data_IF_613112034247
#
_entry.id   IF_613112034247
#
_cell.length_a   1.000
_cell.length_b   1.000
_cell.length_c   1.000
_cell.angle_alpha   90.00
_cell.angle_beta   90.00
_cell.angle_gamma   90.00
#
_symmetry.space_group_name_H-M   'P 1'
#
loop_
_entity.id
_entity.type
_entity.pdbx_description
1 polymer ?
#
# COMPACT_ATOMS: atom_id res chain seq x y z
N UNK A 1 79.79 -27.45 -21.31
CA UNK A 1 79.13 -28.75 -20.93
C UNK A 1 78.76 -28.39 -19.52
N UNK A 2 78.04 -28.14 -18.91
CA UNK A 2 76.10 -28.87 -18.89
C UNK A 2 75.18 -27.73 -18.35
N UNK A 3 74.31 -27.81 -19.08
CA UNK A 3 72.77 -26.70 -18.91
C UNK A 3 72.38 -27.47 -17.48
N UNK A 4 71.46 -26.94 -16.49
CA UNK A 4 70.80 -27.65 -15.95
C UNK A 4 69.98 -26.63 -15.18
N UNK A 5 69.07 -26.34 -15.98
CA UNK A 5 67.63 -26.34 -15.42
C UNK A 5 67.33 -26.13 -13.76
N UNK A 6 66.34 -24.58 -13.67
CA UNK A 6 65.65 -23.81 -12.75
C UNK A 6 64.93 -24.72 -12.05
N UNK A 7 64.61 -25.08 -10.53
CA UNK A 7 63.06 -24.95 -9.91
C UNK A 7 63.75 -24.09 -8.93
N UNK A 8 62.13 -23.24 -9.85
CA UNK A 8 61.35 -22.48 -8.96
C UNK A 8 60.18 -23.44 -7.82
N UNK A 9 60.84 -23.08 -6.83
CA UNK A 9 60.54 -23.71 -5.79
C UNK A 9 58.42 -24.01 -5.46
N UNK A 10 58.08 -24.79 -5.85
CA UNK A 10 56.45 -25.12 -5.89
C UNK A 10 56.06 -25.09 -4.40
N UNK A 11 56.15 -24.31 -3.59
CA UNK A 11 55.46 -23.94 -2.10
C UNK A 11 54.47 -22.59 -2.87
N UNK A 12 53.90 -22.18 -3.52
CA UNK A 12 52.93 -21.46 -3.31
C UNK A 12 51.43 -21.65 -4.11
N UNK A 13 51.45 -22.86 -4.87
CA UNK A 13 50.27 -23.01 -5.71
C UNK A 13 49.33 -23.39 -5.06
N UNK A 14 49.09 -24.06 -3.61
CA UNK A 14 48.27 -24.63 -2.78
C UNK A 14 47.55 -23.66 -2.40
N UNK A 15 47.85 -22.54 -1.40
CA UNK A 15 47.49 -21.56 -0.93
C UNK A 15 46.69 -20.41 -1.78
N UNK A 16 46.84 -20.36 -3.27
CA UNK A 16 46.22 -19.67 -4.55
C UNK A 16 45.03 -20.45 -4.39
N UNK A 17 45.24 -21.79 -4.82
CA UNK A 17 44.17 -22.36 -5.02
C UNK A 17 42.85 -22.59 -3.71
N UNK A 18 43.35 -22.39 -2.46
CA UNK A 18 42.54 -22.55 -1.73
C UNK A 18 41.65 -21.29 -1.17
N UNK A 19 42.74 -19.50 -1.56
CA UNK A 19 42.27 -18.29 -1.71
C UNK A 19 41.01 -18.54 -2.79
N UNK A 20 41.22 -18.99 -3.85
CA UNK A 20 40.25 -18.83 -5.00
C UNK A 20 39.28 -19.70 -5.00
N UNK A 21 39.27 -20.65 -4.30
CA UNK A 21 37.77 -21.32 -3.73
C UNK A 21 37.20 -20.39 -2.84
N UNK A 22 37.74 -20.09 -1.94
CA UNK A 22 37.39 -19.44 -0.65
C UNK A 22 36.32 -17.78 -1.42
N UNK A 23 37.11 -17.30 -2.46
CA UNK A 23 36.25 -16.40 -3.28
C UNK A 23 35.06 -16.38 -4.09
N UNK A 24 35.43 -17.62 -4.34
CA UNK A 24 34.06 -18.52 -5.40
C UNK A 24 33.10 -18.66 -4.31
N UNK A 25 33.11 -19.51 -3.65
CA UNK A 25 32.37 -19.35 -2.80
C UNK A 25 31.50 -18.39 -2.16
N UNK A 26 32.18 -17.16 -1.64
CA UNK A 26 31.76 -15.74 -0.76
C UNK A 26 30.78 -15.09 -2.59
N UNK A 27 31.57 -15.64 -3.60
CA UNK A 27 30.74 -14.63 -4.65
C UNK A 27 29.57 -15.20 -5.03
N UNK A 28 29.63 -16.66 -5.07
CA UNK A 28 28.58 -17.38 -5.53
C UNK A 28 26.96 -17.43 -4.09
N UNK A 29 27.69 -17.51 -2.82
CA UNK A 29 26.32 -17.01 -1.46
C UNK A 29 26.26 -15.58 -1.99
N UNK A 30 26.93 -14.52 -2.61
CA UNK A 30 26.01 -13.15 -2.60
C UNK A 30 25.27 -13.22 -3.89
N UNK A 31 25.41 -14.12 -5.06
CA UNK A 31 24.51 -14.15 -6.11
C UNK A 31 23.35 -14.73 -6.08
N UNK A 32 23.69 -15.67 -4.88
CA UNK A 32 22.60 -16.60 -4.40
C UNK A 32 21.62 -15.60 -3.36
N UNK A 33 22.11 -15.06 -2.50
CA UNK A 33 21.49 -13.89 -1.85
C UNK A 33 20.62 -12.80 -2.88
N UNK A 34 21.26 -12.24 -3.68
CA UNK A 34 20.44 -11.39 -5.00
C UNK A 34 19.08 -12.27 -5.29
N UNK A 35 19.25 -13.54 -6.11
CA UNK A 35 18.74 -14.16 -6.33
C UNK A 35 17.21 -14.58 -5.41
N UNK A 36 17.64 -14.72 -4.40
CA UNK A 36 16.26 -14.45 -2.88
C UNK A 36 15.84 -13.66 -2.87
N UNK A 37 16.38 -12.27 -2.99
CA UNK A 37 15.86 -11.17 -2.79
C UNK A 37 14.73 -11.17 -3.87
N UNK A 38 15.33 -11.14 -5.50
CA UNK A 38 14.61 -11.10 -6.80
C UNK A 38 13.13 -12.12 -6.60
N UNK A 39 13.60 -13.23 -5.99
CA UNK A 39 12.29 -13.79 -6.09
C UNK A 39 10.90 -13.94 -5.13
N UNK A 40 11.37 -13.11 -3.48
CA UNK A 40 10.29 -12.98 -2.82
C UNK A 40 9.25 -11.67 -3.14
N UNK A 41 9.51 -10.74 -4.02
CA UNK A 41 8.79 -9.50 -4.02
C UNK A 41 7.57 -9.88 -5.84
N UNK A 42 7.24 -11.28 -6.39
CA UNK A 42 6.81 -11.34 -7.66
C UNK A 42 5.86 -12.52 -7.68
N UNK A 43 5.60 -12.66 -6.45
CA UNK A 43 4.45 -13.72 -6.04
C UNK A 43 3.36 -13.46 -5.43
N UNK A 44 3.02 -11.98 -4.84
CA UNK A 44 2.03 -11.60 -4.17
C UNK A 44 1.19 -11.32 -5.54
N UNK A 45 0.97 -12.57 -6.24
CA UNK A 45 -0.27 -12.52 -7.46
C UNK A 45 -0.94 -13.39 -7.08
N UNK A 46 -1.38 -13.69 -5.46
CA UNK A 46 -2.64 -14.61 -5.32
C UNK A 46 -3.74 -14.09 -6.02
N UNK A 47 -4.00 -14.91 -7.15
CA UNK A 47 -5.39 -14.79 -7.78
C UNK A 47 -5.84 -15.56 -6.63
N UNK A 48 -6.30 -14.88 -5.15
CA UNK A 48 -7.55 -14.80 -4.66
C UNK A 48 -8.51 -14.18 -5.70
N UNK A 49 -9.34 -14.81 -6.43
CA UNK A 49 -10.64 -14.50 -6.82
C UNK A 49 -11.82 -14.09 -5.53
N UNK A 50 -11.00 -12.39 -5.03
CA UNK A 50 -11.74 -11.92 -4.11
C UNK A 50 -12.99 -11.22 -5.19
N UNK A 51 -14.59 -11.74 -5.08
CA UNK A 51 -15.15 -10.84 -5.29
C UNK A 51 -14.89 -9.63 -5.59
N UNK A 52 -14.19 -8.84 -6.42
CA UNK A 52 -13.66 -7.47 -6.18
C UNK A 52 -14.73 -6.69 -6.77
N UNK A 53 -15.61 -6.62 -5.75
CA UNK A 53 -16.78 -5.72 -5.51
C UNK A 53 -16.08 -4.49 -5.78
N UNK A 54 -16.36 -3.70 -6.96
CA UNK A 54 -15.56 -2.48 -7.45
C UNK A 54 -16.25 -1.48 -5.90
N UNK A 55 -15.02 -0.44 -4.99
CA UNK A 55 -15.01 0.62 -4.16
C UNK A 55 -15.94 1.15 -4.96
N UNK A 56 -16.75 1.74 -4.40
CA UNK A 56 -18.28 2.51 -5.20
C UNK A 56 -17.36 4.10 -5.07
N UNK A 57 -17.86 5.01 -6.16
CA UNK A 57 -17.23 6.37 -6.44
C UNK A 57 -18.54 7.16 -5.87
N UNK A 58 -17.39 7.99 -4.35
CA UNK A 58 -18.85 8.77 -4.05
C UNK A 58 -18.59 10.12 -4.36
N UNK A 59 -19.44 11.18 -5.66
CA UNK A 59 -19.30 12.07 -6.15
C UNK A 59 -20.24 13.57 -5.26
N UNK A 60 -20.39 13.36 -4.74
CA UNK A 60 -21.30 14.07 -3.27
C UNK A 60 -22.80 14.14 -3.79
N UNK A 61 -23.41 13.63 -4.22
CA UNK A 61 -24.62 12.60 -4.68
C UNK A 61 -25.43 12.17 -3.78
N UNK A 62 -24.86 10.83 -3.32
CA UNK A 62 -25.46 10.13 -2.35
C UNK A 62 -24.97 10.83 -1.05
N UNK A 63 -26.01 10.14 0.25
CA UNK A 63 -25.48 10.98 1.53
C UNK A 63 -24.10 9.77 1.70
N UNK A 64 -23.80 10.14 3.00
CA UNK A 64 -22.29 9.95 3.70
C UNK A 64 -22.80 8.68 4.25
N UNK A 65 -24.48 8.54 4.71
CA UNK A 65 -24.87 7.50 5.98
C UNK A 65 -24.82 6.39 5.11
N UNK A 66 -25.51 6.30 3.53
CA UNK A 66 -26.06 5.26 2.35
C UNK A 66 -24.42 4.93 1.71
N UNK A 67 -23.43 5.87 1.35
CA UNK A 67 -22.11 5.15 1.09
C UNK A 67 -21.64 4.47 2.24
N UNK A 68 -21.38 5.46 3.43
CA UNK A 68 -20.90 4.18 4.69
C UNK A 68 -21.12 2.84 4.78
N UNK A 69 -22.56 2.46 4.82
CA UNK A 69 -23.24 1.46 4.86
C UNK A 69 -22.86 0.40 3.65
N UNK A 70 -22.93 0.80 2.42
CA UNK A 70 -22.32 0.23 1.69
C UNK A 70 -20.61 -0.17 1.55
N UNK A 71 -20.35 1.18 1.87
CA UNK A 71 -18.68 0.33 1.88
C UNK A 71 -18.14 -0.20 3.23
N UNK A 72 -19.01 -0.17 4.34
CA UNK A 72 -19.01 -1.51 5.78
C UNK A 72 -19.24 -2.77 5.08
N UNK A 73 -19.77 -2.70 4.32
CA UNK A 73 -20.78 -4.17 3.62
C UNK A 73 -19.64 -4.65 3.00
N UNK A 74 -18.78 -3.68 2.16
CA UNK A 74 -17.55 -4.29 0.86
C UNK A 74 -16.48 -4.26 1.59
N UNK A 75 -16.03 -3.84 3.22
CA UNK A 75 -14.66 -3.84 3.63
C UNK A 75 -15.02 -5.02 4.64
N UNK A 76 -16.05 -5.46 5.17
CA UNK A 76 -16.22 -6.63 6.17
C UNK A 76 -15.92 -7.58 4.82
N UNK A 77 -16.60 -7.88 3.97
CA UNK A 77 -16.78 -9.07 2.82
C UNK A 77 -15.33 -9.42 2.21
N UNK A 78 -14.30 -8.26 2.43
CA UNK A 78 -13.49 -8.62 1.59
C UNK A 78 -12.42 -8.26 2.84
N UNK A 79 -12.69 -7.98 4.24
CA UNK A 79 -11.58 -8.42 5.25
C UNK A 79 -10.76 -7.74 5.57
N UNK A 80 -10.78 -6.41 4.75
CA UNK A 80 -9.87 -5.02 4.70
C UNK A 80 -9.25 -5.05 6.44
N UNK A 81 -8.36 -4.55 6.52
CA UNK A 81 -7.61 -4.02 7.76
C UNK A 81 -8.06 -2.58 7.48
N UNK A 82 -7.93 -1.73 8.70
CA UNK A 82 -7.93 -0.62 8.81
C UNK A 82 -7.27 0.46 7.69
N UNK A 83 -5.85 0.26 7.91
CA UNK A 83 -5.10 0.79 6.72
C UNK A 83 -5.68 0.47 5.18
N UNK A 84 -5.84 -0.45 4.78
CA UNK A 84 -6.49 -0.88 3.89
C UNK A 84 -7.77 0.00 3.57
N UNK A 85 -8.31 -0.01 4.38
CA UNK A 85 -10.46 0.47 4.33
C UNK A 85 -9.58 2.03 4.65
N UNK A 86 -8.74 3.07 4.66
CA UNK A 86 -8.77 4.30 4.68
C UNK A 86 -8.15 4.88 3.48
N UNK A 87 -6.86 3.47 2.79
CA UNK A 87 -6.70 3.92 2.00
C UNK A 87 -7.66 3.84 0.68
N UNK A 88 -8.45 2.70 0.68
CA UNK A 88 -9.54 2.55 -0.85
C UNK A 88 -10.94 3.17 -0.03
N UNK A 89 -10.48 4.24 0.81
CA UNK A 89 -12.13 5.47 1.37
C UNK A 89 -11.34 6.88 0.46
N UNK A 90 -10.03 6.71 0.78
CA UNK A 90 -9.58 7.81 -0.09
C UNK A 90 -9.23 7.83 -1.51
N UNK A 91 -9.05 6.26 -1.80
CA UNK A 91 -9.40 6.38 -3.16
C UNK A 91 -10.23 6.38 -3.88
N UNK A 92 -11.60 6.09 -3.24
CA UNK A 92 -12.65 6.58 -3.81
C UNK A 92 -13.24 7.83 -3.68
N UNK A 93 -13.31 8.81 -3.18
CA UNK A 93 -13.33 10.30 -2.83
C UNK A 93 -13.17 10.91 -4.79
N UNK A 94 -14.13 11.54 -4.59
CA UNK A 94 -13.74 12.10 -6.12
C UNK A 94 -14.51 13.92 -5.73
N UNK A 95 -14.83 14.68 -6.47
CA UNK A 95 -15.39 15.70 -6.83
C UNK A 95 -14.83 16.88 -5.20
N UNK A 96 -15.98 17.27 -4.73
CA UNK A 96 -16.52 17.81 -3.40
C UNK A 96 -16.08 16.92 -1.68
N UNK A 97 -15.97 15.59 -2.19
CA UNK A 97 -15.85 14.49 -1.43
C UNK A 97 -14.33 14.64 -0.97
N UNK A 98 -12.98 14.57 -2.12
CA UNK A 98 -12.18 14.64 -1.99
C UNK A 98 -11.35 16.22 -1.80
N UNK A 99 -12.03 17.13 -1.66
CA UNK A 99 -11.54 18.46 -0.93
C UNK A 99 -11.53 18.29 0.67
N UNK A 100 -12.10 17.16 1.45
CA UNK A 100 -12.39 16.67 2.61
C UNK A 100 -10.54 16.56 3.19
N UNK A 101 -10.30 16.00 2.08
CA UNK A 101 -8.65 15.74 2.51
C UNK A 101 -7.76 16.64 2.26
N UNK A 102 -7.87 17.77 2.01
CA UNK A 102 -7.61 18.85 2.48
C UNK A 102 -7.41 19.60 3.41
N UNK A 103 -8.16 18.91 4.41
CA UNK A 103 -8.31 19.78 5.58
C UNK A 103 -7.49 18.22 6.56
N UNK A 104 -7.13 17.18 6.38
CA UNK A 104 -6.74 16.11 7.40
C UNK A 104 -5.02 16.17 7.26
N UNK A 105 -4.21 16.64 8.23
CA UNK A 105 -3.29 16.41 7.92
C UNK A 105 -2.75 15.67 7.18
N UNK A 106 -1.63 15.05 6.36
CA UNK A 106 -0.73 13.84 5.71
C UNK A 106 -0.75 12.73 6.53
N UNK A 107 0.05 13.14 7.94
CA UNK A 107 -0.45 11.79 8.99
C UNK A 107 -1.24 11.04 9.24
N UNK A 108 -2.41 11.41 9.02
CA UNK A 108 -3.48 10.70 9.65
C UNK A 108 -4.28 10.38 8.52
N UNK A 109 -4.45 10.47 7.33
CA UNK A 109 -4.62 10.19 6.15
C UNK A 109 -4.76 8.24 6.52
N UNK A 110 -3.98 7.67 7.19
CA UNK A 110 -3.88 6.82 7.40
C UNK A 110 -5.31 6.28 8.19
N UNK A 111 -5.28 6.88 9.22
CA UNK A 111 -6.42 6.85 10.21
C UNK A 111 -7.87 6.63 9.76
N UNK A 112 -8.52 5.46 9.52
CA UNK A 112 -9.65 5.49 9.24
C UNK A 112 -10.85 6.50 9.76
N UNK A 113 -10.95 6.80 10.99
CA UNK A 113 -11.67 7.31 11.96
C UNK A 113 -11.75 8.46 11.75
N UNK A 114 -10.39 9.24 11.54
CA UNK A 114 -10.31 10.84 11.78
C UNK A 114 -10.71 10.78 10.01
N UNK A 115 -10.62 10.36 8.75
CA UNK A 115 -11.08 10.57 7.46
C UNK A 115 -12.95 10.15 7.70
N UNK A 116 -13.38 9.54 8.33
CA UNK A 116 -14.96 9.43 8.03
C UNK A 116 -15.26 10.40 9.09
N UNK A 117 -14.64 10.88 9.98
CA UNK A 117 -15.50 11.83 10.77
C UNK A 117 -14.83 13.28 10.24
N UNK A 118 -14.13 13.66 9.64
CA UNK A 118 -14.16 14.89 8.24
C UNK A 118 -15.64 14.74 7.05
N UNK A 119 -15.30 13.81 6.89
CA UNK A 119 -16.60 13.19 6.13
C UNK A 119 -17.88 13.66 6.90
N UNK A 120 -18.03 12.75 7.57
CA UNK A 120 -19.67 13.10 8.23
C UNK A 120 -19.83 14.69 8.60
N UNK A 121 -18.61 15.25 9.22
CA UNK A 121 -18.85 16.35 9.54
C UNK A 121 -19.33 17.45 8.18
N UNK A 122 -19.25 16.99 7.26
CA UNK A 122 -19.34 17.64 6.10
C UNK A 122 -20.09 17.03 4.98
N UNK A 123 -20.98 16.16 5.06
CA UNK A 123 -21.65 15.38 4.36
C UNK A 123 -23.04 14.61 5.13
N UNK A 124 -22.67 14.77 6.72
CA UNK A 124 -23.53 13.33 7.67
C UNK A 124 -25.05 14.26 7.29
N UNK A 125 -25.89 13.65 7.59
CA UNK A 125 -27.27 13.53 7.67
C UNK A 125 -27.92 14.68 8.45
N UNK A 126 -26.68 15.49 9.34
CA UNK A 126 -26.89 16.73 10.55
C UNK A 126 -27.26 18.00 9.99
N UNK A 127 -26.31 17.96 8.58
CA UNK A 127 -26.62 18.90 7.34
C UNK A 127 -28.16 18.61 6.58
N UNK A 128 -28.70 18.04 6.35
CA UNK A 128 -29.82 17.51 5.66
C UNK A 128 -31.18 18.00 6.00
N UNK A 129 -30.92 18.23 7.76
CA UNK A 129 -32.01 18.99 8.65
C UNK A 129 -32.15 20.55 8.95
N UNK A 130 -30.78 21.02 9.01
CA UNK A 130 -30.30 22.36 8.47
C UNK A 130 -30.89 23.33 7.07
N UNK A 131 -30.46 22.20 5.92
CA UNK A 131 -31.31 22.52 4.87
C UNK A 131 -32.77 22.46 4.76
N UNK A 132 -33.63 22.09 5.28
CA UNK A 132 -34.83 22.03 5.72
C UNK A 132 -35.39 22.71 6.26
N UNK A 133 -34.76 23.58 7.80
CA UNK A 133 -34.97 24.41 8.48
C UNK A 133 -34.76 25.92 7.51
N UNK A 134 -34.21 25.79 6.84
CA UNK A 134 -33.75 26.97 6.31
C UNK A 134 -34.63 27.58 5.45
N UNK A 135 -35.03 26.32 4.41
CA UNK A 135 -35.90 26.10 3.29
C UNK A 135 -37.59 26.67 3.86
N UNK A 136 -37.29 26.50 5.13
CA UNK A 136 -39.01 26.58 5.41
C UNK A 136 -39.57 27.83 6.31
N UNK A 137 -38.13 28.21 6.19
CA UNK A 137 -37.73 30.21 6.99
C UNK A 137 -38.04 30.68 5.95
N UNK A 138 -38.10 30.71 4.44
CA UNK A 138 -37.95 31.45 3.65
C UNK A 138 -39.29 31.24 2.54
N UNK A 139 -39.88 30.65 3.57
CA UNK A 139 -41.19 30.44 2.74
C UNK A 139 -42.51 31.15 3.57
N UNK A 140 -42.20 32.00 4.69
CA UNK A 140 -42.73 32.92 5.37
C UNK A 140 -42.24 33.99 5.83
N UNK A 141 -41.30 34.61 4.62
CA UNK A 141 -41.29 35.81 4.21
C UNK A 141 -41.80 36.42 2.60
#
# INVERSE_FOLDING_TARGET
MVKTRSQATMADSGNAELLAEMKKSMEAGQEEMKKRRGKGQNEMRVHVEIPTVKPLTIDGQTSWSVFKTQFDVVSSSNGWTDCVEASQLVASLRGSAAEVLLRIPAGNLSNLTTIERALESRFGDSHLTQFYRTELKTRWQ
#
